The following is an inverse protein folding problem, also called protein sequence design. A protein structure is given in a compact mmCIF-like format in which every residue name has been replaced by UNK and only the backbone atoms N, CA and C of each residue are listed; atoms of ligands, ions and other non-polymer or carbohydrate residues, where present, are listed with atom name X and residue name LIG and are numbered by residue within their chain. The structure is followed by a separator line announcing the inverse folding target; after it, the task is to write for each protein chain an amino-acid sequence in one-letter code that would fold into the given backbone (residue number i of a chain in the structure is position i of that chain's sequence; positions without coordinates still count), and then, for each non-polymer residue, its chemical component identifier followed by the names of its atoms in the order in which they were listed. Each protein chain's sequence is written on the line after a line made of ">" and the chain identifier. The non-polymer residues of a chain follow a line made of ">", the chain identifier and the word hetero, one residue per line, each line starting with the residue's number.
data_IF_116249603513
#
_entry.id   IF_116249603513
#
_cell.length_a   1.000
_cell.length_b   1.000
_cell.length_c   1.000
_cell.angle_alpha   90.00
_cell.angle_beta   90.00
_cell.angle_gamma   90.00
#
_symmetry.space_group_name_H-M   'P 1'
#
loop_
_entity.id
_entity.type
_entity.pdbx_description
1 polymer ?
#
# COMPACT_ATOMS: atom_id res chain seq x y z
N UNK A 1 20.44 18.69 -3.16
CA UNK A 1 20.51 16.80 -3.60
C UNK A 1 18.93 16.72 -4.33
N UNK A 2 19.16 15.44 -5.14
CA UNK A 2 17.87 15.30 -5.57
C UNK A 2 16.83 14.79 -4.87
N UNK A 3 15.71 14.88 -4.99
CA UNK A 3 14.41 14.75 -4.93
C UNK A 3 14.57 13.13 -4.49
N UNK A 4 13.95 12.62 -3.38
CA UNK A 4 13.46 11.40 -3.26
C UNK A 4 12.23 10.72 -4.36
N UNK A 5 12.74 9.47 -4.82
CA UNK A 5 12.24 8.97 -6.01
C UNK A 5 10.71 8.73 -5.38
N UNK A 6 9.82 9.09 -6.54
CA UNK A 6 8.27 8.76 -6.26
C UNK A 6 8.15 6.75 -5.79
N UNK A 7 8.75 6.15 -6.59
CA UNK A 7 8.83 4.78 -6.07
C UNK A 7 9.07 4.04 -5.30
N UNK A 8 10.19 5.22 -4.70
CA UNK A 8 10.76 5.02 -3.05
C UNK A 8 9.76 5.05 -1.91
N UNK A 9 9.75 6.48 -2.52
CA UNK A 9 8.44 7.00 -1.60
C UNK A 9 7.11 5.76 -1.24
N UNK A 10 6.25 5.41 -2.31
CA UNK A 10 5.44 4.79 -2.49
C UNK A 10 5.84 3.12 -2.10
N UNK A 11 6.77 2.88 -2.26
CA UNK A 11 6.95 1.46 -1.53
C UNK A 11 7.01 1.32 -0.31
N UNK A 12 7.49 2.39 0.80
CA UNK A 12 7.23 2.25 1.72
C UNK A 12 5.81 2.10 2.27
N UNK A 13 5.02 3.09 1.73
CA UNK A 13 3.28 2.87 2.26
C UNK A 13 2.51 1.68 2.03
N UNK A 14 2.70 1.46 0.63
CA UNK A 14 2.37 -0.04 0.09
C UNK A 14 3.20 -1.08 0.12
N UNK A 15 4.26 -0.94 0.86
CA UNK A 15 4.80 -2.22 1.47
C UNK A 15 3.75 -2.41 2.81
N UNK A 16 3.81 -1.18 3.88
CA UNK A 16 3.06 -1.70 5.11
C UNK A 16 1.67 -1.64 5.24
N UNK A 17 1.06 -0.96 3.76
CA UNK A 17 -0.31 -1.20 3.80
C UNK A 17 -0.71 -2.95 3.40
N UNK A 18 0.27 -3.22 2.59
CA UNK A 18 0.39 -4.56 2.39
C UNK A 18 0.28 -6.08 3.08
N UNK A 19 0.61 -5.56 4.88
CA UNK A 19 0.55 -5.81 6.10
C UNK A 19 -0.67 -6.46 6.48
N UNK A 20 -1.09 -5.24 6.43
CA UNK A 20 -2.71 -5.10 6.91
C UNK A 20 -3.91 -5.66 6.42
N UNK A 21 -3.82 -6.37 5.34
CA UNK A 21 -4.31 -7.13 4.53
C UNK A 21 -3.93 -8.68 4.49
N UNK A 22 -2.33 -9.07 4.82
CA UNK A 22 -2.15 -10.14 5.38
C UNK A 22 -3.13 -11.13 6.06
N UNK A 23 -3.56 -12.31 5.69
CA UNK A 23 -4.75 -12.83 6.93
C UNK A 23 -3.63 -12.91 8.42
N UNK A 24 -2.76 -13.17 8.12
CA UNK A 24 -1.63 -13.39 9.15
C UNK A 24 -1.52 -12.37 10.41
N UNK A 25 -2.00 -11.60 9.80
CA UNK A 25 -1.29 -9.72 10.49
C UNK A 25 -3.56 -9.66 11.07
N UNK A 26 -3.75 -9.67 10.20
CA UNK A 26 -5.78 -9.50 10.50
C UNK A 26 -6.22 -10.54 11.58
N UNK A 27 -5.30 -12.17 11.78
CA UNK A 27 -5.43 -12.69 12.67
C UNK A 27 -4.84 -12.40 13.86
N UNK A 28 -3.54 -11.98 13.96
CA UNK A 28 -3.26 -11.26 15.17
C UNK A 28 -3.71 -10.12 15.58
N UNK A 29 -4.03 -9.42 14.68
CA UNK A 29 -4.32 -7.30 15.52
C UNK A 29 -5.87 -7.03 15.15
N UNK A 30 -6.55 -8.02 13.86
CA UNK A 30 -7.36 -7.19 13.67
C UNK A 30 -8.77 -7.72 14.95
N UNK A 31 -8.93 -6.92 16.14
CA UNK A 31 -10.08 -7.58 17.15
C UNK A 31 -11.29 -6.25 17.26
N UNK A 32 -12.33 -6.99 17.51
CA UNK A 32 -13.60 -6.05 17.88
C UNK A 32 -13.32 -5.04 18.94
N UNK A 33 -14.01 -4.45 19.31
CA UNK A 33 -14.32 -3.37 20.71
C UNK A 33 -14.52 -4.24 21.92
N UNK A 34 -14.50 -6.14 21.56
CA UNK A 34 -15.07 -6.93 22.97
C UNK A 34 -13.34 -7.84 23.29
N UNK A 35 -12.30 -7.56 21.98
CA UNK A 35 -10.85 -8.45 22.22
C UNK A 35 -10.88 -9.53 21.06
N UNK A 36 -12.14 -9.38 20.29
CA UNK A 36 -12.42 -10.96 19.89
C UNK A 36 -11.43 -10.48 18.24
N UNK A 37 -11.36 -11.78 17.46
CA UNK A 37 -10.31 -11.64 16.66
C UNK A 37 -11.31 -11.32 15.34
N UNK A 38 -11.15 -10.75 14.22
CA UNK A 38 -12.00 -10.82 13.13
C UNK A 38 -12.63 -12.29 12.14
N UNK A 39 -13.92 -12.38 12.82
CA UNK A 39 -14.10 -14.25 11.55
C UNK A 39 -13.26 -14.33 10.69
N UNK A 40 -12.69 -15.31 10.61
CA UNK A 40 -12.39 -15.72 9.14
C UNK A 40 -13.13 -15.40 8.12
N UNK A 41 -14.33 -16.09 8.38
CA UNK A 41 -15.80 -15.54 7.05
C UNK A 41 -15.48 -14.31 6.57
N UNK A 42 -15.36 -13.19 7.20
CA UNK A 42 -15.22 -12.19 7.03
C UNK A 42 -13.99 -11.69 5.99
N UNK A 43 -12.86 -12.38 6.39
CA UNK A 43 -11.90 -11.68 5.43
C UNK A 43 -11.67 -12.73 4.40
N UNK A 44 -12.34 -14.31 4.42
CA UNK A 44 -12.63 -15.15 3.02
C UNK A 44 -13.30 -13.95 2.54
N UNK A 45 -15.08 -13.56 2.36
CA UNK A 45 -15.78 -12.50 2.12
C UNK A 45 -15.08 -11.64 1.06
N UNK A 46 -13.65 -10.73 2.03
CA UNK A 46 -12.97 -10.20 1.49
C UNK A 46 -12.04 -10.31 0.20
N UNK A 47 -11.86 -11.35 0.25
CA UNK A 47 -10.60 -12.08 -0.72
C UNK A 47 -11.24 -12.54 -1.89
N UNK A 48 -12.58 -13.04 -1.91
CA UNK A 48 -13.35 -13.39 -2.71
C UNK A 48 -13.98 -12.59 -3.55
N UNK A 49 -14.19 -11.00 -2.90
CA UNK A 49 -14.55 -9.63 -3.27
C UNK A 49 -13.73 -9.58 -4.20
N UNK A 50 -12.38 -9.59 -4.00
CA UNK A 50 -11.38 -8.61 -4.52
C UNK A 50 -9.95 -8.91 -5.41
N UNK A 51 -9.95 -10.45 -4.89
CA UNK A 51 -8.91 -11.11 -6.12
C UNK A 51 -9.41 -11.09 -7.66
N UNK A 52 -10.44 -11.69 -7.42
CA UNK A 52 -10.96 -11.84 -9.49
C UNK A 52 -10.67 -10.47 -10.27
N UNK A 53 -10.99 -9.30 -9.19
CA UNK A 53 -10.55 -7.90 -9.98
C UNK A 53 -8.44 -7.17 -9.80
N UNK A 54 -8.15 -8.48 -8.91
CA UNK A 54 -6.67 -7.50 -8.98
C UNK A 54 -5.68 -7.37 -10.63
N UNK A 55 -6.27 -7.77 -11.52
CA UNK A 55 -5.55 -7.66 -12.85
C UNK A 55 -6.28 -5.87 -13.32
N UNK A 56 -7.66 -6.16 -12.83
CA UNK A 56 -8.67 -4.77 -13.51
C UNK A 56 -7.71 -3.81 -12.41
N UNK A 57 -7.53 -4.02 -11.31
CA UNK A 57 -7.09 -2.76 -10.84
C UNK A 57 -5.48 -2.23 -11.30
N UNK A 58 -4.54 -3.38 -10.97
CA UNK A 58 -3.22 -3.49 -12.26
C UNK A 58 -3.59 -2.29 -13.56
N UNK A 59 -4.64 -2.91 -14.29
CA UNK A 59 -4.58 -1.81 -15.23
C UNK A 59 -5.27 -0.46 -15.35
N UNK A 60 -6.24 -0.21 -13.92
CA UNK A 60 -6.32 0.81 -13.93
C UNK A 60 -5.59 1.60 -13.58
N UNK A 61 -4.32 0.98 -12.82
CA UNK A 61 -3.18 1.61 -12.25
C UNK A 61 -2.20 2.68 -13.76
N UNK A 62 -2.20 1.06 -14.55
CA UNK A 62 -1.30 1.65 -16.12
C UNK A 62 -1.86 2.60 -16.80
N UNK A 63 -3.55 2.80 -16.93
CA UNK A 63 -4.01 3.61 -17.56
C UNK A 63 -3.48 4.78 -17.28
N UNK A 64 -3.24 5.26 -16.14
CA UNK A 64 -2.42 6.83 -15.86
C UNK A 64 -1.21 6.87 -16.65
N UNK A 65 0.38 6.28 -16.30
CA UNK A 65 1.16 6.46 -17.11
C UNK A 65 0.76 6.39 -18.16
N UNK A 66 0.26 5.73 -18.72
CA UNK A 66 -0.27 5.40 -20.58
C UNK A 66 -0.34 6.68 -20.79
N UNK A 67 -1.60 7.25 -20.51
CA UNK A 67 -2.28 8.27 -21.07
C UNK A 67 -1.29 9.63 -20.95
N UNK A 68 -0.75 9.68 -19.70
CA UNK A 68 0.49 10.31 -19.26
C UNK A 68 1.30 10.84 -20.64
N UNK A 69 2.43 9.65 -20.85
CA UNK A 69 3.11 9.09 -21.71
C UNK A 69 2.60 9.48 -23.41
N UNK A 70 1.39 9.24 -23.68
CA UNK A 70 0.53 9.94 -25.30
C UNK A 70 0.31 11.46 -24.85
N UNK A 71 -0.08 11.49 -23.59
CA UNK A 71 -0.09 13.37 -23.47
C UNK A 71 1.34 14.29 -23.61
N UNK A 72 2.37 13.95 -23.12
CA UNK A 72 3.61 14.54 -22.81
C UNK A 72 4.26 14.04 -24.14
N UNK A 73 3.86 13.25 -25.34
CA UNK A 73 4.48 13.28 -26.55
C UNK A 73 3.68 13.62 -27.64
N UNK A 74 2.80 14.35 -27.41
CA UNK A 74 2.06 15.15 -27.97
C UNK A 74 2.55 16.47 -28.83
N UNK A 75 2.21 16.83 -30.01
CA UNK A 75 2.79 17.84 -30.38
C UNK A 75 1.94 18.95 -29.64
N UNK A 76 2.56 19.98 -29.13
CA UNK A 76 1.72 20.94 -28.37
C UNK A 76 0.66 21.49 -29.87
N UNK A 77 1.00 21.78 -31.22
CA UNK A 77 -0.24 22.09 -32.02
C UNK A 77 -1.60 21.30 -32.29
N UNK A 78 -1.06 20.36 -31.42
CA UNK A 78 -2.35 19.25 -31.70
C UNK A 78 -3.18 19.13 -30.26
N UNK A 79 -2.54 19.79 -29.16
CA UNK A 79 -3.41 20.02 -27.91
C UNK A 79 -4.41 20.67 -27.91
N UNK A 80 -5.34 19.80 -27.98
CA UNK A 80 -6.87 20.30 -27.60
C UNK A 80 -8.13 19.63 -26.53
N UNK A 81 -8.42 20.05 -25.99
CA UNK A 81 -9.60 19.19 -25.08
C UNK A 81 -10.25 18.19 -25.98
N UNK A 82 -10.96 18.16 -26.79
CA UNK A 82 -11.12 16.96 -27.79
C UNK A 82 -10.21 16.18 -28.15
N UNK A 83 -8.94 16.12 -28.15
CA UNK A 83 -7.50 15.54 -28.18
C UNK A 83 -7.64 14.84 -26.83
N UNK A 84 -7.39 15.41 -25.83
CA UNK A 84 -7.66 15.19 -24.46
C UNK A 84 -8.91 14.20 -24.04
N UNK A 85 -9.87 14.23 -24.54
CA UNK A 85 -10.79 13.76 -24.18
C UNK A 85 -11.03 12.58 -25.32
N UNK A 86 -10.49 12.35 -26.53
CA UNK A 86 -10.48 11.36 -27.35
C UNK A 86 -9.20 9.86 -26.76
N UNK A 87 -8.15 10.89 -26.17
CA UNK A 87 -6.84 10.51 -26.18
C UNK A 87 -7.40 9.53 -24.66
N UNK A 88 -7.66 10.16 -23.46
CA UNK A 88 -8.11 9.07 -22.42
C UNK A 88 -9.44 8.09 -22.51
N UNK A 89 -10.64 8.05 -23.43
CA UNK A 89 -11.19 7.16 -23.61
C UNK A 89 -10.58 6.06 -24.61
N UNK A 90 -9.17 6.24 -25.39
CA UNK A 90 -8.94 5.60 -25.72
C UNK A 90 -7.82 4.70 -25.44
N UNK A 91 -7.17 5.18 -24.29
CA UNK A 91 -6.27 4.27 -23.19
C UNK A 91 -7.44 3.64 -22.50
N UNK A 92 -7.98 4.15 -21.79
CA UNK A 92 -9.43 3.38 -21.12
C UNK A 92 -9.62 1.99 -21.80
N UNK A 93 -9.86 2.12 -22.96
CA UNK A 93 -10.45 0.78 -24.10
C UNK A 93 -9.31 -0.05 -24.03
N UNK A 94 -8.03 0.70 -24.52
CA UNK A 94 -6.58 -0.25 -25.13
C UNK A 94 -6.42 -1.37 -23.65
N UNK A 95 -6.39 -0.24 -22.79
CA UNK A 95 -5.57 -0.70 -21.52
C UNK A 95 -6.50 -1.39 -20.14
N UNK A 96 -7.97 -0.99 -19.93
CA UNK A 96 -8.47 -1.46 -19.14
C UNK A 96 -10.14 -2.38 -20.00
N UNK A 97 -9.87 -2.49 -21.39
CA UNK A 97 -10.75 -3.38 -21.40
C UNK A 97 -12.19 -2.84 -22.45
N UNK A 98 -12.34 -1.19 -21.53
CA UNK A 98 -13.31 -0.64 -22.12
C UNK A 98 -13.75 0.76 -21.20
N UNK A 99 -14.60 1.49 -21.50
CA UNK A 99 -15.07 2.60 -20.06
C UNK A 99 -14.48 2.63 -19.26
N UNK A 100 -13.35 3.36 -18.61
CA UNK A 100 -13.09 2.78 -16.45
C UNK A 100 -14.10 2.89 -16.01
N UNK A 101 -14.54 2.21 -14.80
CA UNK A 101 -15.60 2.50 -13.72
C UNK A 101 -15.36 4.03 -13.17
N UNK A 102 -13.77 4.58 -13.02
CA UNK A 102 -13.80 6.30 -12.49
C UNK A 102 -12.84 6.29 -13.97
N UNK A 103 -13.14 7.58 -14.55
CA UNK A 103 -12.73 8.27 -15.55
C UNK A 103 -11.73 8.82 -15.65
N UNK A 104 -10.28 8.78 -16.31
CA UNK A 104 -9.32 8.59 -16.10
C UNK A 104 -8.64 10.10 -15.91
N UNK A 105 -9.31 10.95 -16.48
CA UNK A 105 -9.41 12.47 -16.38
C UNK A 105 -10.08 13.09 -14.81
N UNK A 106 -10.32 12.28 -14.40
CA UNK A 106 -11.34 12.38 -12.94
C UNK A 106 -9.77 11.63 -11.75
N UNK A 107 -8.81 11.11 -12.30
CA UNK A 107 -7.76 10.82 -11.55
C UNK A 107 -6.92 12.17 -10.92
N UNK A 108 -6.79 12.92 -9.61
CA UNK A 108 -6.36 14.52 -9.38
C UNK A 108 -4.85 14.67 -9.89
N UNK A 109 -4.22 13.45 -9.19
CA UNK A 109 -2.89 13.50 -9.45
C UNK A 109 -1.78 14.10 -11.27
N UNK A 110 -3.04 13.34 -12.18
CA UNK A 110 -2.32 13.82 -13.61
C UNK A 110 -2.79 15.40 -13.90
N UNK A 111 -3.99 16.10 -12.84
CA UNK A 111 -4.24 17.50 -13.07
C UNK A 111 -3.31 18.68 -11.93
N UNK A 112 -2.45 17.48 -10.87
CA UNK A 112 -1.67 18.42 -10.15
C UNK A 112 -0.13 18.86 -10.33
N UNK A 113 -0.11 20.14 -10.02
CA UNK A 113 1.67 20.16 -10.43
C UNK A 113 2.46 19.37 -9.94
N UNK A 114 2.34 19.38 -8.80
CA UNK A 114 3.66 18.58 -7.39
C UNK A 114 3.13 16.98 -8.18
N UNK A 115 2.47 16.46 -8.91
CA UNK A 115 1.78 14.84 -9.03
C UNK A 115 1.64 14.47 -10.68
N UNK A 116 1.67 15.35 -11.37
CA UNK A 116 1.92 15.08 -12.63
C UNK A 116 3.28 14.27 -13.09
N UNK A 117 3.00 13.63 -14.24
CA UNK A 117 4.27 12.12 -14.37
C UNK A 117 4.45 11.44 -13.40
N UNK A 118 3.67 11.18 -12.48
CA UNK A 118 4.04 10.56 -11.34
C UNK A 118 4.19 9.23 -11.09
N UNK A 119 2.66 8.65 -11.82
CA UNK A 119 2.24 7.55 -11.51
C UNK A 119 2.62 6.24 -11.97
N UNK A 120 3.39 6.34 -12.73
CA UNK A 120 4.35 5.42 -12.91
C UNK A 120 5.21 5.17 -11.88
N UNK A 121 5.32 6.08 -10.77
CA UNK A 121 6.36 5.28 -9.67
C UNK A 121 5.43 4.44 -8.85
N UNK A 122 4.48 4.59 -8.55
CA UNK A 122 3.51 3.64 -7.95
C UNK A 122 3.30 2.22 -8.67
N UNK A 123 3.57 1.71 -9.72
CA UNK A 123 3.42 1.11 -10.52
C UNK A 123 4.66 0.27 -10.50
N UNK A 124 6.07 0.89 -10.44
CA UNK A 124 7.32 0.78 -10.07
C UNK A 124 7.45 0.11 -8.48
N UNK A 125 6.66 0.86 -7.69
CA UNK A 125 6.78 0.67 -6.57
C UNK A 125 6.19 -0.64 -5.93
N UNK A 126 4.79 -1.34 -6.81
CA UNK A 126 4.06 -2.24 -6.13
C UNK A 126 4.87 -3.36 -6.58
N UNK A 127 5.68 -3.26 -8.18
CA UNK A 127 6.81 -4.05 -8.23
C UNK A 127 7.71 -4.82 -7.22
N UNK A 128 8.28 -3.95 -6.65
CA UNK A 128 9.08 -3.47 -5.58
C UNK A 128 8.36 -4.46 -4.47
N UNK A 129 7.06 -3.74 -3.89
CA UNK A 129 6.50 -4.88 -2.77
C UNK A 129 6.38 -6.13 -3.19
N UNK A 130 5.95 -6.50 -4.06
CA UNK A 130 5.84 -7.83 -4.42
C UNK A 130 7.19 -8.67 -4.41
N UNK A 131 7.76 -8.10 -5.15
CA UNK A 131 9.54 -8.57 -5.07
C UNK A 131 10.33 -8.79 -3.58
N UNK A 132 9.75 -8.10 -3.00
CA UNK A 132 10.94 -7.61 -1.21
C UNK A 132 9.97 -8.73 -0.87
N UNK A 133 8.37 -8.64 -0.63
CA UNK A 133 7.52 -9.57 -0.13
C UNK A 133 7.99 -11.35 -0.16
N UNK A 134 8.10 -11.65 -1.44
CA UNK A 134 8.88 -12.90 -2.31
C UNK A 134 10.18 -12.92 -1.59
N UNK A 135 10.97 -11.86 -1.41
CA UNK A 135 12.15 -12.28 -0.73
C UNK A 135 12.19 -12.79 0.40
N UNK A 136 11.08 -11.98 1.16
CA UNK A 136 11.24 -12.01 2.72
C UNK A 136 10.73 -13.85 3.05
N UNK A 137 9.56 -13.81 2.18
CA UNK A 137 8.81 -15.06 2.48
C UNK A 137 10.08 -16.13 2.23
N UNK A 138 10.92 -16.52 0.75
CA UNK A 138 11.61 -17.20 0.58
C UNK A 138 12.87 -17.50 1.72
N UNK A 139 13.24 -16.46 2.62
CA UNK A 139 14.50 -16.37 3.40
C UNK A 139 13.91 -16.25 4.76
N UNK A 140 12.88 -16.03 5.16
CA UNK A 140 12.37 -16.12 6.53
C UNK A 140 11.34 -16.91 6.61
N UNK A 141 10.39 -17.01 5.26
CA UNK A 141 9.08 -17.66 5.52
C UNK A 141 8.10 -17.12 6.29
N UNK A 142 7.94 -16.14 6.92
CA UNK A 142 7.03 -14.94 7.23
C UNK A 142 7.46 -13.74 7.61
N UNK A 143 6.50 -12.75 7.43
CA UNK A 143 7.00 -11.50 7.24
C UNK A 143 6.43 -10.99 8.53
N UNK A 144 5.13 -11.16 8.93
CA UNK A 144 4.38 -10.15 10.38
C UNK A 144 5.37 -10.47 11.16
N UNK A 145 5.35 -9.45 12.82
CA UNK A 145 5.91 -9.76 13.76
C UNK A 145 7.93 -10.67 13.50
N UNK A 146 7.98 -10.40 12.35
CA UNK A 146 9.51 -11.17 11.64
C UNK A 146 10.71 -9.70 12.54
N UNK A 147 11.53 -10.15 13.23
CA UNK A 147 12.48 -8.40 13.35
C UNK A 147 13.50 -8.73 12.64
N UNK A 148 13.58 -9.59 12.04
CA UNK A 148 14.42 -9.95 10.76
C UNK A 148 13.92 -8.58 9.54
N UNK A 149 12.49 -8.97 8.87
CA UNK A 149 11.87 -7.62 8.62
C UNK A 149 12.42 -6.66 8.32
N UNK A 150 12.06 -6.05 9.87
CA UNK A 150 11.90 -4.72 10.31
C UNK A 150 13.65 -4.28 10.26
N UNK A 151 14.71 -5.05 10.70
CA UNK A 151 15.94 -4.48 10.39
C UNK A 151 16.55 -4.74 9.34
N UNK A 152 16.13 -5.88 8.14
CA UNK A 152 16.61 -5.50 6.73
C UNK A 152 16.15 -4.52 6.18
N UNK A 153 14.67 -3.85 6.32
CA UNK A 153 14.03 -2.92 5.97
C UNK A 153 14.47 -1.41 6.02
N UNK A 154 14.98 -1.85 7.61
CA UNK A 154 16.01 -0.14 7.80
C UNK A 154 17.12 0.08 7.31
N UNK A 155 17.68 -1.21 7.29
CA UNK A 155 19.18 -1.05 6.82
C UNK A 155 19.43 -1.02 5.23
N UNK A 156 18.54 -1.15 4.21
CA UNK A 156 18.82 -1.45 2.98
C UNK A 156 17.80 -0.13 2.10
N UNK A 157 16.72 -0.19 2.79
CA UNK A 157 15.70 0.50 2.54
C UNK A 157 15.84 2.18 2.69
N UNK A 158 15.44 2.36 4.87
CA UNK A 158 15.45 3.27 5.27
C UNK A 158 16.43 4.31 5.49
N UNK A 159 17.70 3.78 6.13
CA UNK A 159 19.12 4.13 6.30
C UNK A 159 19.84 4.98 5.10
N UNK A 160 19.99 4.64 3.90
CA UNK A 160 20.48 4.61 2.72
C UNK A 160 19.74 6.12 2.25
N UNK A 161 18.22 6.15 2.81
CA UNK A 161 17.48 7.83 2.18
C UNK A 161 17.62 8.00 0.73
N UNK A 162 17.76 9.34 0.25
CA UNK A 162 17.86 9.54 -1.18
C UNK A 162 19.60 9.28 -1.22
N UNK A 163 20.27 8.93 -0.57
CA UNK A 163 21.70 8.58 -1.09
C UNK A 163 22.29 7.37 -2.07
N UNK A 164 20.57 6.93 -2.32
CA UNK A 164 20.87 5.55 -3.70
C UNK A 164 19.84 5.32 -4.00
N UNK A 165 19.96 5.47 -5.77
CA UNK A 165 19.00 4.72 -6.34
C UNK A 165 17.86 3.81 -5.75
N UNK A 166 16.75 3.99 -6.33
CA UNK A 166 15.82 3.07 -6.05
C UNK A 166 15.86 1.48 -6.62
N UNK A 167 16.25 1.59 -8.05
CA UNK A 167 16.84 0.41 -7.89
C UNK A 167 17.45 -0.43 -7.51
N UNK A 168 18.66 0.40 -7.20
CA UNK A 168 19.65 -0.25 -6.43
C UNK A 168 19.19 -0.69 -5.30
N UNK A 169 18.54 -0.08 -4.29
CA UNK A 169 18.11 -0.62 -3.57
C UNK A 169 17.45 -1.87 -3.27
N UNK A 170 16.19 -1.85 -4.07
CA UNK A 170 15.43 -3.00 -4.43
C UNK A 170 16.45 -4.08 -4.58
N UNK A 171 17.32 -4.07 -5.23
CA UNK A 171 18.94 -4.85 -5.93
C UNK A 171 19.80 -5.38 -4.75
N UNK A 172 19.71 -4.14 -3.43
CA UNK A 172 20.60 -3.96 -2.35
C UNK A 172 19.62 -5.23 -1.11
N UNK A 173 18.46 -4.95 -1.38
CA UNK A 173 17.15 -5.60 -0.11
C UNK A 173 17.19 -7.25 -1.36
N UNK A 174 16.65 -7.48 -1.88
CA UNK A 174 16.09 -8.67 -2.68
C UNK A 174 17.08 -9.69 -3.58
N UNK A 175 18.77 -9.07 -3.40
CA UNK A 175 19.86 -8.87 -4.42
C UNK A 175 19.76 -9.44 -6.15
N UNK A 176 18.35 -9.02 -6.38
CA UNK A 176 17.87 -8.96 -7.71
C UNK A 176 17.28 -7.64 -8.56
N UNK A 177 17.59 -7.28 -9.90
CA UNK A 177 17.28 -6.25 -10.46
C UNK A 177 15.69 -6.02 -10.00
N UNK A 178 15.19 -4.68 -10.27
CA UNK A 178 13.55 -5.07 -10.23
C UNK A 178 12.89 -5.72 -10.88
N UNK A 179 11.68 -6.02 -10.83
CA UNK A 179 11.61 -6.90 -12.10
C UNK A 179 9.44 -7.81 -11.61
N UNK A 180 8.84 -7.58 -12.59
CA UNK A 180 7.51 -8.22 -11.85
C UNK A 180 7.60 -9.63 -11.84
N UNK A 181 7.90 -10.44 -11.93
CA UNK A 181 7.79 -11.75 -11.88
C UNK A 181 7.02 -12.07 -10.78
N UNK A 182 7.19 -11.79 -9.53
CA UNK A 182 6.36 -11.60 -8.22
C UNK A 182 5.07 -11.58 -8.17
N UNK A 183 5.03 -9.76 -8.47
CA UNK A 183 3.73 -9.53 -9.45
C UNK A 183 2.90 -10.18 -9.73
N UNK A 184 3.43 -10.18 -11.60
CA UNK A 184 2.43 -11.46 -12.15
C UNK A 184 2.13 -12.74 -12.02
N UNK A 185 3.21 -13.36 -10.84
CA UNK A 185 2.87 -14.90 -10.03
C UNK A 185 1.55 -14.34 -9.10
N UNK A 186 1.20 -13.61 -8.35
CA UNK A 186 0.20 -13.59 -7.23
C UNK A 186 -0.42 -12.97 -8.11
N UNK A 187 -0.44 -11.82 -9.23
CA UNK A 187 -2.13 -11.99 -9.94
C UNK A 187 -2.60 -12.79 -10.52
N UNK A 188 -1.82 -14.03 -10.72
CA UNK A 188 -2.05 -15.47 -11.73
C UNK A 188 -2.38 -16.35 -10.62
N UNK A 189 -2.46 -16.64 -9.68
CA UNK A 189 -3.01 -16.99 -8.26
C UNK A 189 -4.17 -17.98 -8.16
N UNK A 190 -4.73 -19.00 -8.19
CA UNK A 190 -5.63 -19.56 -7.95
C UNK A 190 -6.66 -18.79 -6.95
N UNK A 191 -7.69 -18.69 -6.42
CA UNK A 191 -8.78 -18.16 -5.89
C UNK A 191 -8.81 -19.16 -4.71
N UNK A 192 -8.94 -20.58 -5.19
CA UNK A 192 -9.12 -21.26 -4.14
C UNK A 192 -7.46 -21.68 -3.15
N UNK A 193 -6.70 -21.67 -4.04
CA UNK A 193 -5.26 -21.80 -3.42
C UNK A 193 -4.84 -20.63 -2.54
N UNK A 194 -5.36 -19.37 -2.66
CA UNK A 194 -5.04 -18.21 -2.31
C UNK A 194 -5.90 -18.24 -0.94
N UNK A 195 -6.68 -18.50 -0.92
CA UNK A 195 -7.98 -18.81 0.33
C UNK A 195 -7.46 -19.98 0.67
N UNK A 196 -7.30 -21.07 0.78
CA UNK A 196 -6.78 -22.01 1.41
C UNK A 196 -5.13 -21.60 2.17
N UNK A 197 -4.39 -20.91 1.15
CA UNK A 197 -2.74 -20.27 2.01
C UNK A 197 -3.14 -19.47 3.06
N UNK A 198 -4.01 -18.58 2.54
CA UNK A 198 -4.41 -16.72 3.34
C UNK A 198 -4.87 -17.51 4.75
N UNK A 199 -6.11 -18.76 4.82
CA UNK A 199 -6.61 -19.47 5.82
C UNK A 199 -5.44 -20.38 6.99
N UNK A 200 -4.35 -20.86 6.59
CA UNK A 200 -3.74 -20.97 7.29
C UNK A 200 -2.32 -20.12 8.00
N UNK A 201 -2.70 -19.51 7.25
CA UNK A 201 -1.48 -17.90 7.86
C UNK A 201 -2.33 -17.29 8.84
N UNK A 202 -3.68 -17.26 8.89
CA UNK A 202 -4.54 -16.85 9.72
C UNK A 202 -4.47 -17.17 10.78
N UNK A 203 -5.07 -18.87 10.87
CA UNK A 203 -5.05 -19.60 11.80
C UNK A 203 -3.45 -19.53 12.70
N UNK A 204 -2.67 -19.26 12.23
CA UNK A 204 -1.35 -19.17 12.60
C UNK A 204 -0.94 -17.73 13.43
N UNK A 205 -1.90 -17.05 12.71
CA UNK A 205 -1.90 -15.53 13.27
C UNK A 205 -2.89 -15.25 14.86
N UNK A 206 -3.94 -16.46 14.76
CA UNK A 206 -4.75 -16.50 15.64
C UNK A 206 -4.33 -17.33 16.75
N UNK A 207 -3.22 -18.24 16.86
CA UNK A 207 -2.77 -18.92 17.53
C UNK A 207 -1.50 -18.35 18.27
N UNK A 208 -0.78 -17.30 17.51
CA UNK A 208 0.04 -16.90 18.15
C UNK A 208 -0.31 -15.82 18.82
N UNK A 209 -1.06 -14.70 18.65
CA UNK A 209 -1.67 -13.93 18.79
C UNK A 209 -0.95 -12.45 18.85
N UNK A 210 -1.43 -10.68 19.19
CA UNK A 210 -0.73 -9.89 19.25
C UNK A 210 0.52 -9.91 19.87
N UNK A 211 1.73 -9.51 19.54
CA UNK A 211 3.03 -9.60 20.60
C UNK A 211 2.94 -8.29 21.23
N UNK A 212 2.59 -7.24 20.46
CA UNK A 212 2.55 -5.80 21.37
C UNK A 212 1.35 -5.57 21.55
N UNK A 213 0.55 -4.80 22.93
CA UNK A 213 -0.68 -4.96 23.40
C UNK A 213 -0.46 -3.09 22.76
N UNK A 214 -1.48 -2.59 22.59
CA UNK A 214 -1.60 -0.96 21.94
C UNK A 214 -1.08 -0.40 23.79
N UNK A 215 -1.52 -0.66 24.43
CA UNK A 215 -1.07 -0.02 25.47
C UNK A 215 0.15 0.02 26.07
N UNK A 216 1.00 -0.97 25.38
CA UNK A 216 2.65 -1.38 25.96
C UNK A 216 3.62 -0.94 24.78
N UNK A 217 2.75 -0.32 24.02
CA UNK A 217 3.65 0.04 22.23
C UNK A 217 4.52 1.47 22.56
N UNK A 218 5.29 1.52 22.56
CA UNK A 218 6.60 2.41 22.44
C UNK A 218 7.62 2.53 20.57
N UNK A 219 7.01 3.59 20.38
CA UNK A 219 6.87 3.98 19.03
C UNK A 219 8.74 4.70 18.93
N UNK A 220 9.41 4.84 20.24
CA UNK A 220 10.31 5.92 20.23
C UNK A 220 10.42 7.25 19.34
N UNK A 221 9.19 7.59 19.60
CA UNK A 221 8.28 8.82 19.52
C UNK A 221 7.12 9.27 20.02
N UNK A 222 7.21 10.66 19.60
CA UNK A 222 6.02 11.64 20.63
C UNK A 222 5.02 11.81 19.42
N UNK A 223 3.69 10.96 19.53
CA UNK A 223 2.86 11.50 18.73
C UNK A 223 1.84 12.83 19.20
N UNK A 224 1.38 13.44 18.21
CA UNK A 224 0.70 14.82 18.64
C UNK A 224 -0.25 14.54 17.23
N UNK A 225 -1.91 14.73 17.91
CA UNK A 225 -2.73 14.85 16.92
C UNK A 225 -3.21 16.38 17.35
N UNK A 226 -3.73 17.16 16.57
CA UNK A 226 -4.22 18.24 16.22
C UNK A 226 -5.19 18.62 15.33
N UNK A 227 -6.32 19.70 15.67
CA UNK A 227 -7.27 19.99 14.89
C UNK A 227 -7.34 21.64 14.72
N UNK A 228 -6.36 22.01 13.57
CA UNK A 228 -6.15 22.87 13.39
C UNK A 228 -4.98 23.80 14.83
N UNK A 229 -4.90 24.65 15.54
CA UNK A 229 -4.41 25.14 16.17
C UNK A 229 -4.58 24.44 17.90
N UNK A 230 -5.14 23.81 17.79
CA UNK A 230 -5.68 23.20 18.68
C UNK A 230 -5.08 21.60 19.25
N UNK A 231 -4.43 20.91 20.41
CA UNK A 231 -4.23 19.64 20.45
C UNK A 231 -5.37 19.25 21.00
N UNK A 232 -5.49 18.48 20.30
CA UNK A 232 -6.96 16.82 21.05
C UNK A 232 -5.92 16.16 21.51
N UNK A 233 -4.37 15.93 21.40
CA UNK A 233 -3.95 14.56 22.36
C UNK A 233 -2.54 14.57 22.30
N UNK A 234 -1.98 13.77 23.08
CA UNK A 234 -0.64 14.25 22.67
C UNK A 234 -0.12 12.72 23.72
N UNK A 235 0.33 11.96 22.93
CA UNK A 235 1.16 10.43 23.78
C UNK A 235 2.55 10.87 24.53
N UNK A 236 3.13 12.22 24.88
CA UNK A 236 3.62 12.25 26.05
C UNK A 236 2.80 11.93 27.02
N UNK A 237 1.57 12.40 27.81
CA UNK A 237 0.84 12.81 28.72
C UNK A 237 0.69 11.02 29.52
N UNK A 238 0.57 10.09 28.67
CA UNK A 238 -0.20 8.87 28.91
C UNK A 238 0.15 7.84 27.87
N UNK A 239 1.15 8.08 27.04
CA UNK A 239 1.52 6.71 26.21
C UNK A 239 0.51 6.94 24.77
N UNK A 240 0.66 6.12 23.86
CA UNK A 240 0.08 5.77 22.51
C UNK A 240 -1.42 5.56 22.96
N UNK A 241 -1.49 4.14 23.73
CA UNK A 241 -2.90 3.74 23.96
C UNK A 241 -3.64 4.70 24.30
N UNK A 242 -3.35 5.30 25.44
CA UNK A 242 -4.15 6.37 25.81
C UNK A 242 -4.75 7.80 25.09
N UNK A 243 -3.58 7.83 23.86
CA UNK A 243 -3.49 8.78 22.64
C UNK A 243 -4.66 8.46 22.18
N UNK A 244 -4.54 7.21 21.63
CA UNK A 244 -5.70 6.56 20.76
C UNK A 244 -6.87 6.74 21.28
N UNK A 245 -7.32 6.22 22.49
CA UNK A 245 -8.81 6.25 23.35
C UNK A 245 -9.25 7.47 23.05
N UNK A 246 -7.92 8.36 23.59
CA UNK A 246 -8.85 9.92 23.55
C UNK A 246 -9.13 10.70 22.17
N UNK A 247 -8.52 10.10 21.08
CA UNK A 247 -8.70 10.88 19.92
C UNK A 247 -10.12 10.15 19.23
N UNK A 248 -10.02 8.50 19.70
CA UNK A 248 -11.17 7.78 19.23
C UNK A 248 -12.66 8.83 19.82
N UNK A 249 -12.74 8.66 21.27
CA UNK A 249 -13.49 9.57 22.02
C UNK A 249 -14.01 10.93 21.71
N UNK A 250 -12.73 11.95 21.07
CA UNK A 250 -12.99 12.84 20.29
C UNK A 250 -13.49 12.91 19.27
N UNK A 251 -13.22 11.94 18.24
CA UNK A 251 -14.29 12.07 17.22
C UNK A 251 -15.15 11.50 17.54
N UNK A 252 -15.58 10.42 18.17
CA UNK A 252 -16.89 9.81 18.41
C UNK A 252 -18.06 10.97 18.78
N UNK A 253 -17.09 12.00 19.52
CA UNK A 253 -17.93 13.44 20.06
C UNK A 253 -18.74 14.20 19.01
N UNK A 254 -17.83 14.68 18.00
CA UNK A 254 -17.64 15.22 16.82
C UNK A 254 -19.21 14.66 15.68
N UNK A 255 -19.04 12.99 15.37
CA UNK A 255 -19.61 12.00 14.39
C UNK A 255 -21.35 12.09 14.91
N UNK A 256 -21.50 12.70 16.54
CA UNK A 256 -23.13 12.67 16.62
C UNK A 256 -23.40 13.86 16.37
N UNK A 257 -24.46 14.15 15.64
CA UNK A 257 -25.27 15.47 15.20
C UNK A 257 -26.05 16.01 16.75
#
# INVERSE_FOLDING_TARGET
>A
RAPMSVAYAENQSMFLDSLAEDAAWLGRFAQNAAGQVIPWEVVEKHIRATHPYSVTSLRAMLAVPYFEKRLYELPEAELSVETLLRMAAEVERDIQGGPASRPLLSVPHILADEASCYYHGYVLAEMSVHQTRAHFLSVYGTIVDNPNVGRDLTQRYWRPGNGTPFLDLVKGLTGKSLAADAWVKALGEDLEHKLTSEKAEYEKGVAAGARVKLEDADLGMRVLIKDGDDVVCDSNDAGLGALCSKFSAWVGAKSRP
#
